data_IF_387734650554
#
_entry.id   IF_387734650554
#
_cell.length_a   1.000
_cell.length_b   1.000
_cell.length_c   1.000
_cell.angle_alpha   90.00
_cell.angle_beta   90.00
_cell.angle_gamma   90.00
#
_symmetry.space_group_name_H-M   'P 1'
#
loop_
_entity.id
_entity.type
_entity.pdbx_description
1 polymer ?
#
# COMPACT_ATOMS: atom_id res chain seq x y z
N UNK A 1 -30.40 74.63 19.84
CA UNK A 1 -31.03 73.37 19.87
C UNK A 1 -31.40 73.43 18.11
N UNK A 2 -30.92 72.22 16.93
CA UNK A 2 -31.52 71.29 16.84
C UNK A 2 -32.63 71.29 15.99
N UNK A 3 -32.87 70.95 14.76
CA UNK A 3 -32.17 69.59 13.61
C UNK A 3 -32.54 70.76 12.49
N UNK A 4 -31.46 70.54 11.45
CA UNK A 4 -31.42 70.46 9.90
C UNK A 4 -31.45 69.05 9.30
N UNK A 5 -32.55 68.31 9.18
CA UNK A 5 -32.45 67.16 8.41
C UNK A 5 -31.88 67.23 6.92
N UNK A 6 -30.25 66.85 7.18
CA UNK A 6 -29.66 66.36 5.91
C UNK A 6 -29.97 65.27 5.70
N UNK A 7 -31.14 64.64 4.63
CA UNK A 7 -31.61 63.12 4.59
C UNK A 7 -29.93 63.07 3.57
N UNK A 8 -29.09 62.72 3.49
CA UNK A 8 -27.92 61.77 2.93
C UNK A 8 -28.63 60.59 2.80
N UNK A 9 -29.27 60.70 1.32
CA UNK A 9 -29.73 59.25 0.73
C UNK A 9 -28.25 58.58 0.10
N UNK A 10 -27.92 57.47 0.94
CA UNK A 10 -26.97 56.30 0.52
C UNK A 10 -27.73 56.19 -0.80
N UNK A 11 -27.34 55.99 -2.17
CA UNK A 11 -27.64 55.36 -3.24
C UNK A 11 -26.71 54.55 -3.41
N UNK A 12 -26.53 52.91 -2.48
CA UNK A 12 -25.64 51.96 -2.90
C UNK A 12 -26.11 51.62 -4.33
N UNK A 13 -24.88 52.03 -4.94
CA UNK A 13 -24.70 51.86 -6.58
C UNK A 13 -24.30 50.29 -6.43
N UNK A 14 -25.47 49.21 -6.81
CA UNK A 14 -25.13 47.97 -6.77
C UNK A 14 -24.37 47.99 -7.92
N UNK A 15 -22.64 47.75 -7.96
CA UNK A 15 -21.72 47.58 -9.12
C UNK A 15 -21.39 46.20 -8.73
N UNK A 16 -22.54 45.61 -9.77
CA UNK A 16 -21.84 43.88 -9.87
C UNK A 16 -20.06 44.07 -10.16
N UNK A 17 -19.27 43.99 -9.26
CA UNK A 17 -18.24 43.95 -9.50
C UNK A 17 -17.89 42.50 -9.98
N UNK A 18 -17.45 42.31 -11.26
CA UNK A 18 -17.05 41.01 -11.67
C UNK A 18 -15.95 40.47 -10.06
N UNK A 19 -16.38 39.86 -9.72
CA UNK A 19 -16.15 38.79 -8.55
C UNK A 19 -14.88 38.25 -9.14
N UNK A 20 -13.71 38.65 -9.22
CA UNK A 20 -12.34 38.01 -9.37
C UNK A 20 -11.96 37.75 -7.98
N UNK A 21 -11.11 36.65 -7.89
CA UNK A 21 -10.91 35.92 -6.84
C UNK A 21 -9.08 36.72 -6.98
N UNK A 22 -8.96 37.70 -5.85
CA UNK A 22 -7.12 37.88 -5.52
C UNK A 22 -6.55 37.51 -4.88
N UNK A 23 -5.26 36.64 -4.65
CA UNK A 23 -4.56 36.32 -3.30
C UNK A 23 -3.33 38.10 -3.30
N UNK A 24 -2.92 38.57 -2.70
CA UNK A 24 -1.88 39.34 -2.30
C UNK A 24 -0.34 39.04 -1.83
N UNK A 25 0.66 39.20 -2.46
CA UNK A 25 2.02 38.86 -1.55
C UNK A 25 2.68 39.98 -1.43
N UNK A 26 3.62 40.30 -1.05
CA UNK A 26 4.66 41.56 -0.76
C UNK A 26 6.15 40.98 0.57
N UNK A 27 7.00 40.29 -0.67
CA UNK A 27 8.12 39.95 0.41
C UNK A 27 9.53 41.27 -1.36
N UNK A 28 10.43 40.72 -0.68
CA UNK A 28 12.01 41.42 -1.30
C UNK A 28 12.22 40.56 -2.70
N UNK A 29 11.84 39.63 -2.80
CA UNK A 29 11.64 38.91 -4.12
C UNK A 29 10.78 38.55 -4.69
N UNK A 30 10.64 38.47 -5.82
CA UNK A 30 9.79 38.57 -6.91
C UNK A 30 8.82 36.48 -6.72
N UNK A 31 10.14 35.86 -6.26
CA UNK A 31 9.31 34.45 -6.44
C UNK A 31 8.82 34.23 -4.96
N UNK A 32 9.10 34.94 -3.89
CA UNK A 32 8.63 34.86 -2.29
C UNK A 32 6.79 35.78 -2.79
N UNK A 33 7.50 36.75 -2.97
CA UNK A 33 5.87 37.27 -3.09
C UNK A 33 5.21 36.43 -4.41
N UNK A 34 5.12 35.87 -4.84
CA UNK A 34 4.40 35.33 -5.95
C UNK A 34 3.80 34.12 -4.75
N UNK A 35 4.73 33.38 -4.16
CA UNK A 35 4.33 31.98 -3.72
C UNK A 35 3.33 32.87 -2.13
N UNK A 36 3.54 33.92 -1.92
CA UNK A 36 2.87 34.56 -1.34
C UNK A 36 1.67 35.01 -1.58
N UNK A 37 1.07 35.60 -2.05
CA UNK A 37 -0.03 35.78 -3.57
C UNK A 37 -0.65 34.81 -3.49
N UNK A 38 -0.22 33.38 -4.03
CA UNK A 38 -0.69 32.18 -4.54
C UNK A 38 -1.19 31.53 -3.23
N UNK A 39 -0.32 31.16 -1.81
CA UNK A 39 -0.72 30.87 -0.80
C UNK A 39 -2.57 31.91 -0.57
N UNK A 40 -2.31 33.00 -0.18
CA UNK A 40 -3.17 33.89 -0.05
C UNK A 40 -4.44 33.73 -0.84
N UNK A 41 -4.49 33.84 -2.09
CA UNK A 41 -5.49 33.08 -2.84
C UNK A 41 -6.35 32.33 -2.56
N UNK A 42 -5.34 30.99 -2.49
CA UNK A 42 -5.81 29.99 -1.97
C UNK A 42 -6.73 29.76 -0.53
N UNK A 43 -6.51 30.68 0.50
CA UNK A 43 -7.08 30.74 1.61
C UNK A 43 -8.13 31.69 1.39
N UNK A 44 -8.27 32.42 -0.02
CA UNK A 44 -9.89 32.95 -0.31
C UNK A 44 -10.61 32.09 -0.72
N UNK A 45 -10.06 31.02 -1.47
CA UNK A 45 -10.87 29.94 -2.23
C UNK A 45 -11.05 28.56 -0.98
N UNK A 46 -10.49 28.29 -0.70
CA UNK A 46 -10.82 26.62 0.28
C UNK A 46 -9.73 27.42 1.62
N UNK A 47 -10.81 26.94 2.99
CA UNK A 47 -10.57 27.03 4.40
C UNK A 47 -10.66 25.00 4.47
N UNK A 48 -9.88 24.51 4.02
CA UNK A 48 -9.48 23.45 4.85
C UNK A 48 -8.62 23.67 6.59
N UNK A 49 -9.39 23.56 7.08
CA UNK A 49 -9.44 23.57 8.78
C UNK A 49 -8.87 22.02 9.07
N UNK A 50 -7.82 21.54 8.60
CA UNK A 50 -7.07 20.68 9.31
C UNK A 50 -6.79 21.46 10.89
N UNK A 51 -7.53 21.20 11.73
CA UNK A 51 -7.25 21.68 13.21
C UNK A 51 -6.90 20.54 14.40
N UNK A 52 -5.05 21.12 13.98
CA UNK A 52 -4.54 19.76 14.41
C UNK A 52 -3.94 20.91 15.92
N UNK A 53 -5.25 20.90 17.35
CA UNK A 53 -4.53 21.18 18.66
C UNK A 53 -3.32 20.55 19.06
N UNK A 54 -2.39 21.26 19.02
CA UNK A 54 -1.38 20.63 19.52
C UNK A 54 -1.07 21.00 20.89
N UNK A 55 -0.62 20.67 21.99
CA UNK A 55 -0.73 20.79 23.34
C UNK A 55 0.62 20.98 24.05
N UNK A 56 0.78 22.35 24.00
CA UNK A 56 2.66 21.80 24.43
C UNK A 56 2.73 22.09 26.09
N UNK A 57 3.35 21.05 26.51
CA UNK A 57 2.95 21.11 28.44
C UNK A 57 4.11 20.96 28.45
N UNK A 58 4.58 22.34 29.08
CA UNK A 58 6.14 22.68 29.78
C UNK A 58 6.18 22.55 31.59
N UNK A 59 6.88 21.78 31.86
CA UNK A 59 6.94 21.76 33.38
C UNK A 59 8.45 22.04 33.81
N UNK A 60 8.25 23.12 34.48
CA UNK A 60 9.29 23.93 34.71
C UNK A 60 10.52 23.19 35.92
N UNK A 61 11.46 23.06 36.46
CA UNK A 61 12.52 22.53 37.48
C UNK A 61 11.73 22.53 38.99
N UNK A 62 10.80 23.48 39.05
CA UNK A 62 9.81 23.60 40.48
C UNK A 62 8.12 23.29 39.94
N UNK A 63 8.54 22.18 39.21
CA UNK A 63 7.29 21.61 38.73
C UNK A 63 5.45 22.31 38.57
N UNK A 64 5.85 23.43 38.49
CA UNK A 64 4.46 24.85 37.89
C UNK A 64 4.32 24.16 36.66
N UNK A 65 2.95 23.77 36.72
CA UNK A 65 2.31 23.29 35.59
C UNK A 65 1.70 24.55 34.59
N UNK A 66 2.53 24.92 33.25
CA UNK A 66 1.32 26.01 32.65
C UNK A 66 1.35 25.23 31.31
N UNK A 67 -0.22 25.27 30.84
CA UNK A 67 -0.42 25.12 29.55
C UNK A 67 -0.24 26.16 28.69
N UNK A 68 -0.01 26.22 27.78
CA UNK A 68 0.22 27.06 26.27
C UNK A 68 -0.89 26.14 25.21
N UNK A 69 -2.00 26.82 25.36
CA UNK A 69 -2.52 26.73 24.08
C UNK A 69 -2.01 27.24 22.73
N UNK A 70 -1.52 26.86 21.96
CA UNK A 70 -1.10 27.16 20.73
C UNK A 70 -2.17 27.06 19.57
N UNK A 71 -3.13 27.60 19.17
CA UNK A 71 -4.04 27.39 18.23
C UNK A 71 -2.99 27.77 16.87
N UNK A 72 -2.14 26.87 15.88
CA UNK A 72 -2.02 26.92 15.24
C UNK A 72 -2.63 26.06 14.34
N UNK A 73 -3.70 26.59 13.40
CA UNK A 73 -4.36 26.23 12.34
C UNK A 73 -3.83 26.03 11.31
N UNK A 74 -3.25 24.75 10.46
CA UNK A 74 -2.31 24.62 9.62
C UNK A 74 -3.11 24.36 8.46
N UNK A 75 -3.20 25.84 7.54
CA UNK A 75 -4.03 25.58 6.18
C UNK A 75 -3.22 25.06 5.27
N UNK A 76 -3.70 23.53 4.74
CA UNK A 76 -3.28 23.17 3.40
C UNK A 76 -3.62 23.35 2.39
N UNK A 77 -3.13 24.17 1.63
CA UNK A 77 -2.87 25.22 0.33
C UNK A 77 -3.20 24.39 -0.62
N UNK A 78 -4.20 24.57 -1.54
CA UNK A 78 -4.87 23.74 -2.56
C UNK A 78 -3.67 23.54 -3.81
N UNK A 79 -2.97 22.67 -4.09
CA UNK A 79 -2.08 21.97 -4.64
C UNK A 79 -1.72 23.18 -6.38
N UNK A 80 -2.77 23.40 -6.95
CA UNK A 80 -2.69 23.74 -8.55
C UNK A 80 -3.00 24.54 -8.98
N UNK A 81 -3.67 25.93 -9.00
CA UNK A 81 -4.17 26.79 -9.90
C UNK A 81 -3.83 27.35 -10.96
N UNK A 82 -4.85 26.93 -12.22
CA UNK A 82 -5.15 26.83 -13.97
C UNK A 82 -5.76 28.39 -13.89
N UNK A 83 -5.22 29.30 -15.11
CA UNK A 83 -5.40 30.38 -15.03
C UNK A 83 -4.92 31.56 -14.39
N UNK A 84 -4.16 31.36 -13.51
CA UNK A 84 -3.73 32.21 -12.74
C UNK A 84 -2.85 33.71 -13.40
N UNK A 85 -3.20 34.65 -13.24
CA UNK A 85 -2.62 35.85 -14.13
C UNK A 85 -2.16 36.70 -12.78
N UNK A 86 -0.91 37.06 -12.81
CA UNK A 86 0.45 37.59 -12.15
C UNK A 86 0.13 39.29 -11.65
N UNK A 87 -0.27 40.02 -11.76
CA UNK A 87 0.03 41.66 -11.69
C UNK A 87 1.08 42.16 -10.78
N UNK A 88 2.36 42.49 -11.26
CA UNK A 88 3.49 42.48 -10.38
C UNK A 88 4.16 44.05 -10.13
N UNK A 89 4.06 44.76 -9.19
CA UNK A 89 4.13 46.18 -9.22
C UNK A 89 5.92 45.88 -8.28
N UNK A 90 6.65 46.07 -8.95
CA UNK A 90 7.99 46.27 -8.39
C UNK A 90 8.25 47.61 -7.64
N UNK A 91 8.82 47.73 -6.17
CA UNK A 91 8.59 48.72 -5.15
C UNK A 91 10.37 48.90 -4.92
N UNK A 92 10.54 49.70 -4.32
CA UNK A 92 12.03 50.31 -4.00
C UNK A 92 12.51 49.39 -3.28
N UNK A 93 11.68 48.69 -1.91
CA UNK A 93 12.33 47.79 -1.00
C UNK A 93 11.75 46.18 -1.55
N UNK A 94 11.16 46.03 -2.26
CA UNK A 94 10.63 44.45 -3.08
C UNK A 94 9.85 44.43 -4.32
N UNK A 95 8.90 43.34 -3.97
CA UNK A 95 7.73 43.31 -4.93
C UNK A 95 6.54 42.90 -4.09
N UNK A 96 5.02 43.78 -4.55
CA UNK A 96 4.33 43.49 -4.67
C UNK A 96 3.59 43.00 -5.97
N UNK A 97 2.77 41.68 -5.36
CA UNK A 97 1.96 40.57 -6.58
C UNK A 97 1.07 40.50 -6.02
N UNK A 98 0.01 40.52 -7.04
CA UNK A 98 -1.40 40.13 -6.89
C UNK A 98 -1.37 38.70 -8.12
N UNK A 99 -1.89 37.39 -7.36
CA UNK A 99 -2.65 36.60 -8.29
C UNK A 99 -3.97 36.54 -8.36
N UNK A 100 -4.02 36.97 -9.38
CA UNK A 100 -5.78 36.97 -9.80
C UNK A 100 -6.62 35.24 -10.31
N UNK A 101 -7.27 35.16 -10.05
CA UNK A 101 -8.39 34.19 -10.73
C UNK A 101 -9.27 34.74 -11.22
N UNK A 102 -10.20 34.69 -12.90
CA UNK A 102 -11.10 34.71 -13.05
C UNK A 102 -11.94 34.32 -13.57
N UNK A 103 -13.13 34.34 -13.56
CA UNK A 103 -14.75 33.66 -13.65
C UNK A 103 -14.43 33.07 -15.43
N UNK A 104 -13.76 33.92 -16.31
CA UNK A 104 -13.55 33.27 -17.14
C UNK A 104 -12.63 31.96 -17.47
N UNK A 105 -11.88 31.70 -16.57
CA UNK A 105 -11.15 30.40 -16.04
C UNK A 105 -12.18 29.23 -15.59
N UNK A 106 -13.35 29.76 -15.38
CA UNK A 106 -14.22 28.33 -15.04
C UNK A 106 -13.90 26.99 -16.25
N UNK A 107 -14.30 27.14 -17.60
CA UNK A 107 -13.92 26.35 -18.50
C UNK A 107 -12.86 25.47 -18.13
N UNK A 108 -11.65 25.80 -18.04
CA UNK A 108 -10.31 25.04 -17.68
C UNK A 108 -10.61 23.97 -16.73
N UNK A 109 -11.11 24.65 -15.92
CA UNK A 109 -11.15 23.47 -14.37
C UNK A 109 -12.70 22.58 -15.02
N UNK A 110 -13.30 22.93 -15.60
CA UNK A 110 -14.75 21.48 -15.85
C UNK A 110 -14.12 20.46 -16.73
N UNK A 111 -13.02 21.73 -17.92
CA UNK A 111 -12.40 20.14 -18.86
C UNK A 111 -11.56 19.05 -17.96
N UNK A 112 -10.71 20.15 -17.01
CA UNK A 112 -9.84 18.91 -16.18
C UNK A 112 -10.46 18.21 -15.21
N UNK A 113 -11.46 18.55 -14.78
CA UNK A 113 -12.56 17.52 -14.33
C UNK A 113 -12.65 16.63 -15.19
N UNK A 114 -13.41 17.15 -16.16
CA UNK A 114 -14.12 16.13 -17.31
C UNK A 114 -12.93 14.57 -17.95
N UNK A 115 -11.70 15.37 -17.60
CA UNK A 115 -10.41 14.44 -18.44
C UNK A 115 -10.19 13.46 -16.86
N UNK A 116 -10.22 14.02 -15.99
CA UNK A 116 -10.21 13.11 -14.17
C UNK A 116 -11.21 12.50 -14.81
N UNK A 117 -12.89 12.25 -14.38
CA UNK A 117 -13.45 11.81 -14.70
C UNK A 117 -13.43 10.49 -15.70
N UNK A 118 -12.84 10.82 -17.14
CA UNK A 118 -12.32 9.58 -18.06
C UNK A 118 -11.51 8.65 -17.59
N UNK A 119 -10.62 9.49 -16.85
CA UNK A 119 -9.30 8.77 -16.19
C UNK A 119 -9.85 7.68 -15.09
N UNK A 120 -10.58 8.09 -14.09
CA UNK A 120 -11.28 7.39 -13.10
C UNK A 120 -12.24 5.99 -13.82
N UNK A 121 -12.83 6.29 -14.62
CA UNK A 121 -13.92 5.55 -15.36
C UNK A 121 -13.08 4.68 -15.85
N UNK A 122 -11.92 5.04 -16.84
CA UNK A 122 -11.27 3.59 -17.25
C UNK A 122 -10.17 2.67 -16.95
N UNK A 123 -9.60 3.85 -15.30
CA UNK A 123 -9.15 2.31 -14.22
C UNK A 123 -10.26 2.05 -13.56
N UNK A 124 -11.93 1.96 -13.25
CA UNK A 124 -12.44 0.84 -12.71
C UNK A 124 -13.07 0.12 -13.33
N UNK A 125 -12.46 0.27 -15.23
CA UNK A 125 -13.29 -0.86 -15.57
C UNK A 125 -12.09 -2.18 -15.95
N UNK A 126 -11.14 -1.59 -15.69
CA UNK A 126 -9.92 -2.09 -15.46
C UNK A 126 -10.09 -3.55 -14.57
N UNK A 127 -10.36 -4.77 -14.51
CA UNK A 127 -9.89 -6.11 -13.72
C UNK A 127 -8.85 -6.58 -13.54
N UNK A 128 -8.33 -6.40 -12.08
CA UNK A 128 -7.70 -6.48 -11.01
C UNK A 128 -7.71 -7.78 -10.42
N UNK A 129 -7.28 -9.17 -11.18
CA UNK A 129 -7.17 -10.40 -9.98
C UNK A 129 -6.30 -10.19 -8.85
N UNK A 130 -5.03 -9.41 -8.98
CA UNK A 130 -3.91 -9.26 -7.89
C UNK A 130 -4.60 -8.23 -6.72
N UNK A 131 -5.07 -8.59 -5.40
CA UNK A 131 -5.50 -7.23 -4.79
C UNK A 131 -4.23 -6.58 -4.14
N UNK A 132 -3.37 -6.51 -4.47
CA UNK A 132 -2.34 -5.33 -4.01
C UNK A 132 -2.48 -4.60 -5.79
N UNK A 133 -2.28 -5.24 -6.87
CA UNK A 133 -2.60 -4.09 -7.62
C UNK A 133 -3.93 -3.58 -7.95
N UNK A 134 -4.69 -4.24 -7.20
CA UNK A 134 -6.75 -3.54 -7.13
C UNK A 134 -6.54 -2.56 -5.98
N UNK A 135 -5.42 -2.78 -4.93
CA UNK A 135 -5.61 -1.67 -3.64
C UNK A 135 -4.95 -0.69 -4.26
N UNK A 136 -3.67 -0.47 -4.84
CA UNK A 136 -2.69 0.92 -5.73
C UNK A 136 -3.78 1.39 -6.49
N UNK A 137 -5.02 0.37 -7.69
CA UNK A 137 -5.87 1.10 -8.38
C UNK A 137 -6.61 1.97 -7.10
N UNK A 138 -7.50 1.31 -6.39
CA UNK A 138 -8.05 2.40 -5.66
C UNK A 138 -7.45 3.61 -4.34
N UNK A 139 -6.59 3.50 -4.72
CA UNK A 139 -5.44 4.37 -4.03
C UNK A 139 -5.34 5.60 -4.69
N UNK A 140 -5.04 5.21 -6.18
CA UNK A 140 -4.89 6.10 -7.25
C UNK A 140 -6.40 7.11 -7.25
N UNK A 141 -7.08 6.33 -7.56
CA UNK A 141 -8.43 6.39 -8.00
C UNK A 141 -8.86 7.33 -6.63
N UNK A 142 -8.73 7.30 -5.34
CA UNK A 142 -8.91 8.31 -4.27
C UNK A 142 -7.99 9.62 -4.59
N UNK A 143 -6.56 9.72 -5.08
CA UNK A 143 -6.02 10.87 -5.23
C UNK A 143 -6.53 11.16 -6.57
N UNK A 144 -6.79 10.83 -7.44
CA UNK A 144 -7.76 11.20 -8.61
C UNK A 144 -8.92 12.25 -8.34
N UNK A 145 -9.87 12.11 -7.54
CA UNK A 145 -10.93 12.35 -7.15
C UNK A 145 -11.06 13.08 -5.73
N UNK A 146 -9.89 13.42 -4.87
CA UNK A 146 -9.45 14.24 -4.07
C UNK A 146 -8.93 15.77 -5.18
N UNK A 147 -8.04 15.52 -6.27
CA UNK A 147 -7.83 16.42 -7.13
C UNK A 147 -9.38 17.19 -8.37
N UNK A 148 -10.03 16.44 -8.30
CA UNK A 148 -11.57 16.99 -8.30
C UNK A 148 -12.57 17.64 -7.50
N UNK A 149 -12.20 17.56 -6.43
CA UNK A 149 -12.16 18.31 -5.39
C UNK A 149 -11.84 19.50 -5.21
N UNK A 150 -10.63 19.28 -4.93
CA UNK A 150 -9.62 21.03 -5.19
C UNK A 150 -10.10 21.81 -6.18
N UNK A 151 -10.28 20.64 -7.62
CA UNK A 151 -11.14 22.27 -8.39
C UNK A 151 -12.60 22.79 -8.26
N UNK A 152 -13.71 21.67 -7.26
CA UNK A 152 -14.73 22.10 -7.03
C UNK A 152 -14.60 23.32 -6.47
N UNK A 153 -14.16 22.89 -5.38
CA UNK A 153 -13.56 24.11 -4.23
C UNK A 153 -12.97 25.80 -5.04
N UNK A 154 -12.39 25.39 -6.19
CA UNK A 154 -12.36 26.44 -6.92
C UNK A 154 -12.66 26.98 -8.20
N UNK A 155 -13.94 26.16 -8.28
CA UNK A 155 -15.01 26.60 -9.03
C UNK A 155 -16.06 27.12 -7.98
N UNK A 156 -16.21 26.71 -6.58
CA UNK A 156 -17.29 27.32 -6.12
C UNK A 156 -16.75 28.93 -5.46
N UNK A 157 -15.49 29.18 -5.71
CA UNK A 157 -14.87 30.12 -5.04
C UNK A 157 -15.12 31.29 -6.02
N UNK A 158 -15.36 30.93 -7.40
CA UNK A 158 -15.51 31.49 -8.65
C UNK A 158 -17.05 32.27 -8.74
N UNK A 159 -18.22 31.10 -7.97
CA UNK A 159 -19.22 31.25 -8.26
C UNK A 159 -20.11 30.67 -9.34
N UNK A 160 -19.49 29.59 -9.70
CA UNK A 160 -20.17 28.23 -10.44
C UNK A 160 -20.95 27.32 -8.93
N UNK A 161 -22.22 27.54 -9.39
CA UNK A 161 -23.15 26.89 -8.65
C UNK A 161 -23.51 25.59 -9.08
N UNK A 162 -23.29 25.05 -10.41
CA UNK A 162 -23.82 23.66 -11.45
C UNK A 162 -23.50 22.61 -10.49
N UNK A 163 -24.19 21.54 -10.47
CA UNK A 163 -23.64 20.35 -9.43
C UNK A 163 -22.75 19.35 -10.32
N UNK A 164 -21.33 19.35 -10.06
CA UNK A 164 -20.30 18.59 -10.55
C UNK A 164 -20.50 17.29 -10.84
N UNK A 165 -21.66 16.43 -11.36
CA UNK A 165 -21.15 14.96 -11.21
C UNK A 165 -19.75 14.32 -11.53
N UNK A 166 -19.57 13.50 -10.37
CA UNK A 166 -18.51 12.48 -9.83
C UNK A 166 -18.95 11.36 -10.87
N UNK A 167 -17.92 10.43 -11.18
CA UNK A 167 -18.28 9.22 -11.35
C UNK A 167 -18.98 8.10 -10.47
N UNK A 168 -17.68 8.38 -9.54
CA UNK A 168 -18.01 7.76 -8.39
C UNK A 168 -17.95 8.41 -6.98
N UNK A 169 -18.36 8.14 -5.78
CA UNK A 169 -18.03 8.92 -4.13
C UNK A 169 -16.68 8.29 -3.80
N UNK A 170 -15.89 9.46 -3.57
CA UNK A 170 -15.06 8.93 -2.19
C UNK A 170 -15.07 7.72 -1.08
N UNK A 171 -15.89 8.32 -0.64
CA UNK A 171 -16.63 6.47 0.29
C UNK A 171 -16.68 5.37 -0.37
N UNK A 172 -17.35 5.30 -1.51
CA UNK A 172 -17.61 4.42 -1.72
C UNK A 172 -16.13 3.38 -2.47
N UNK A 173 -14.97 4.08 -3.17
CA UNK A 173 -13.57 3.76 -3.29
C UNK A 173 -13.21 3.15 -1.89
N UNK A 174 -13.20 4.03 -0.47
CA UNK A 174 -12.76 4.08 0.56
C UNK A 174 -13.16 2.73 1.06
N UNK A 175 -14.45 2.22 0.84
CA UNK A 175 -14.80 0.82 1.45
C UNK A 175 -14.39 -0.02 0.77
N UNK A 176 -14.55 0.18 -0.73
CA UNK A 176 -13.72 -0.91 -1.43
C UNK A 176 -12.65 -1.29 -1.45
N UNK A 177 -11.66 -0.36 -0.78
CA UNK A 177 -10.44 -0.74 -0.24
C UNK A 177 -10.12 -1.48 1.31
N UNK A 178 -10.87 -0.81 2.00
CA UNK A 178 -11.11 -1.57 3.26
C UNK A 178 -11.41 -2.60 3.32
N UNK A 179 -11.94 -3.57 2.08
CA UNK A 179 -12.81 -5.03 1.92
C UNK A 179 -11.02 -5.66 1.12
N UNK A 180 -10.69 -5.03 0.88
CA UNK A 180 -9.39 -5.14 -0.37
C UNK A 180 -8.10 -5.59 0.97
N UNK A 181 -8.11 -4.59 1.70
CA UNK A 181 -7.12 -4.68 3.50
C UNK A 181 -7.40 -5.67 3.75
N UNK A 182 -9.21 -5.96 4.57
CA UNK A 182 -9.52 -6.77 5.39
C UNK A 182 -9.28 -8.65 4.80
N UNK A 183 -9.42 -8.31 3.43
CA UNK A 183 -8.41 -9.74 2.73
C UNK A 183 -7.61 -9.96 2.64
N UNK A 184 -6.54 -9.14 2.46
CA UNK A 184 -4.96 -9.53 2.63
C UNK A 184 -4.50 -9.27 4.34
N UNK A 185 -5.42 -9.02 5.17
CA UNK A 185 -4.79 -9.61 6.59
C UNK A 185 -6.02 -10.49 6.96
N UNK A 186 -6.50 -11.25 6.32
CA UNK A 186 -7.44 -12.88 6.98
C UNK A 186 -6.07 -13.50 7.31
N UNK A 187 -6.90 -14.19 7.82
CA UNK A 187 -5.95 -15.84 8.05
C UNK A 187 -5.43 -16.12 7.00
N UNK A 188 -4.17 -16.58 6.64
CA UNK A 188 -3.05 -17.13 5.97
C UNK A 188 -3.30 -18.28 5.62
N UNK A 189 -3.54 -19.41 4.80
CA UNK A 189 -3.74 -21.16 4.63
C UNK A 189 -3.29 -21.70 3.69
N UNK A 190 -2.06 -22.09 4.65
CA UNK A 190 -1.25 -22.59 3.58
C UNK A 190 -0.78 -24.27 3.32
N UNK A 191 -1.17 -24.36 2.54
CA UNK A 191 -1.29 -25.81 1.74
C UNK A 191 0.04 -26.39 1.17
N UNK A 192 0.31 -27.65 1.59
CA UNK A 192 1.42 -28.05 1.22
C UNK A 192 1.32 -29.17 -0.12
N UNK A 193 1.49 -28.85 -1.37
CA UNK A 193 1.37 -29.43 -2.68
C UNK A 193 2.54 -30.74 -2.47
N UNK A 194 2.60 -32.02 -2.48
CA UNK A 194 3.74 -32.87 -3.26
C UNK A 194 3.53 -33.42 -4.26
N UNK A 195 4.08 -33.30 -5.60
CA UNK A 195 3.79 -33.62 -7.05
C UNK A 195 4.58 -34.72 -7.24
N UNK A 196 5.67 -34.50 -7.94
CA UNK A 196 7.21 -35.58 -8.03
C UNK A 196 6.94 -36.27 -6.44
N UNK A 197 7.34 -36.94 -6.14
CA UNK A 197 7.10 -37.73 -4.74
C UNK A 197 7.64 -39.31 -4.44
N UNK A 198 8.36 -39.54 -3.49
CA UNK A 198 8.45 -41.13 -2.98
C UNK A 198 7.38 -41.84 -3.68
N UNK A 199 8.25 -43.03 -4.43
CA UNK A 199 7.30 -44.16 -4.63
C UNK A 199 6.93 -44.52 -3.54
N UNK A 200 7.09 -44.82 -2.60
CA UNK A 200 6.91 -45.30 -1.48
C UNK A 200 5.98 -43.83 -0.72
N UNK A 201 4.89 -44.00 -0.73
CA UNK A 201 4.11 -42.90 -0.20
C UNK A 201 4.11 -42.49 1.35
N UNK A 202 4.58 -43.57 2.16
CA UNK A 202 4.77 -43.78 4.06
C UNK A 202 6.12 -42.34 4.27
N UNK A 203 6.68 -42.12 2.89
CA UNK A 203 8.06 -40.88 3.22
C UNK A 203 7.23 -39.89 2.66
N UNK A 204 6.48 -39.72 1.94
CA UNK A 204 5.40 -38.24 1.90
C UNK A 204 4.95 -38.13 3.14
N UNK A 205 4.21 -38.89 3.75
CA UNK A 205 3.67 -39.08 4.86
C UNK A 205 4.44 -38.05 5.92
N UNK A 206 5.81 -39.31 5.93
CA UNK A 206 7.14 -38.67 6.85
C UNK A 206 7.73 -37.31 6.57
N UNK A 207 7.45 -36.56 5.62
CA UNK A 207 7.80 -35.28 4.73
C UNK A 207 7.25 -34.33 5.04
N UNK A 208 5.66 -34.54 4.92
CA UNK A 208 4.57 -33.84 5.72
C UNK A 208 4.60 -33.46 6.88
N UNK A 209 4.48 -34.61 7.56
CA UNK A 209 4.42 -34.45 8.87
C UNK A 209 5.73 -33.65 9.92
N UNK A 210 6.79 -33.93 8.89
CA UNK A 210 8.24 -33.49 10.37
C UNK A 210 7.65 -31.85 9.19
N UNK A 211 7.41 -31.43 8.16
CA UNK A 211 7.37 -30.33 8.03
C UNK A 211 6.06 -28.74 8.98
N UNK A 212 4.89 -29.91 8.94
CA UNK A 212 4.01 -29.58 9.91
C UNK A 212 4.38 -29.37 11.02
N UNK A 213 4.80 -29.98 11.88
CA UNK A 213 5.63 -29.65 12.91
C UNK A 213 6.67 -28.64 13.09
N UNK A 214 7.59 -28.47 12.10
CA UNK A 214 8.69 -27.32 12.08
C UNK A 214 8.12 -26.03 11.69
N UNK A 215 6.79 -25.96 10.79
CA UNK A 215 6.17 -24.81 10.59
C UNK A 215 5.39 -24.30 11.63
N UNK A 216 4.47 -25.36 12.25
CA UNK A 216 3.13 -24.59 13.24
C UNK A 216 3.47 -23.50 14.48
N UNK A 217 4.94 -23.97 14.92
CA UNK A 217 5.02 -22.18 15.78
C UNK A 217 5.34 -21.03 14.77
N UNK A 218 5.99 -21.33 13.90
CA UNK A 218 5.53 -20.38 12.68
C UNK A 218 4.58 -19.81 12.50
N UNK A 219 3.69 -21.00 12.05
CA UNK A 219 2.76 -20.48 12.08
C UNK A 219 1.55 -19.93 12.64
N UNK A 220 1.31 -19.99 14.00
CA UNK A 220 0.68 -19.89 14.73
C UNK A 220 1.34 -18.67 15.53
N UNK A 221 2.49 -18.09 15.24
CA UNK A 221 2.97 -16.42 15.52
C UNK A 221 2.89 -15.33 14.35
N UNK A 222 2.30 -15.88 12.82
CA UNK A 222 2.13 -15.21 12.02
C UNK A 222 0.86 -15.52 11.63
N UNK A 223 -0.49 -15.80 12.13
CA UNK A 223 -1.74 -15.81 12.15
C UNK A 223 -1.70 -16.94 10.41
N UNK A 224 -0.59 -17.70 10.56
CA UNK A 224 -1.30 -18.76 9.38
C UNK A 224 -1.54 -19.90 9.60
N UNK A 225 -2.44 -21.03 9.11
CA UNK A 225 -3.38 -22.19 9.38
C UNK A 225 -3.00 -23.20 8.15
N UNK A 226 -2.13 -23.99 8.67
CA UNK A 226 -1.66 -25.18 7.82
C UNK A 226 -3.03 -25.93 7.70
N UNK A 227 -3.36 -25.83 6.45
CA UNK A 227 -4.34 -26.74 5.76
C UNK A 227 -3.81 -27.81 4.99
N UNK A 228 -5.01 -29.44 5.31
CA UNK A 228 -4.79 -30.52 4.35
C UNK A 228 -5.79 -30.09 2.97
N UNK A 229 -6.71 -29.15 2.94
CA UNK A 229 -7.74 -28.70 1.92
C UNK A 229 -7.18 -27.68 1.30
N UNK A 230 -6.66 -28.39 -0.37
CA UNK A 230 -6.33 -27.64 -1.35
C UNK A 230 -7.27 -26.06 -1.64
N UNK A 231 -8.48 -26.23 -1.70
CA UNK A 231 -9.01 -25.33 -1.90
C UNK A 231 -9.23 -24.26 -1.25
N UNK A 232 -9.32 -24.12 0.47
CA UNK A 232 -9.12 -23.71 1.19
C UNK A 232 -7.68 -23.00 1.34
N UNK A 233 -6.67 -23.56 1.05
CA UNK A 233 -5.15 -22.96 0.87
C UNK A 233 -5.14 -21.53 0.05
N UNK A 234 -4.89 -20.70 0.54
CA UNK A 234 -4.65 -19.65 -0.03
C UNK A 234 -2.94 -19.42 -0.63
N UNK A 235 -2.27 -19.97 0.73
CA UNK A 235 -0.53 -19.99 0.13
C UNK A 235 -0.35 -21.40 -0.07
N UNK A 236 0.30 -21.71 -1.36
CA UNK A 236 0.34 -22.89 -1.92
C UNK A 236 1.90 -23.19 -1.76
N UNK A 237 2.27 -24.37 -1.13
CA UNK A 237 3.89 -24.85 -1.06
C UNK A 237 3.72 -26.11 -2.29
N UNK A 238 4.27 -26.04 -3.76
CA UNK A 238 4.51 -26.71 -4.02
C UNK A 238 5.93 -27.60 -3.88
N UNK A 239 5.68 -29.07 -3.63
CA UNK A 239 6.69 -29.61 -3.66
C UNK A 239 7.27 -31.02 -4.96
N UNK A 240 8.11 -30.21 -5.72
CA UNK A 240 9.02 -31.42 -6.49
C UNK A 240 9.90 -32.57 -6.07
N UNK A 241 9.64 -33.46 -6.00
CA UNK A 241 10.97 -34.37 -5.46
C UNK A 241 11.64 -35.31 -6.69
N UNK A 242 12.46 -35.45 -6.84
CA UNK A 242 13.37 -36.24 -7.87
C UNK A 242 14.31 -37.10 -6.83
N UNK A 243 14.22 -38.72 -6.75
CA UNK A 243 14.90 -39.34 -5.99
C UNK A 243 15.13 -40.13 -6.52
N UNK A 244 16.80 -40.80 -5.67
CA UNK A 244 17.76 -41.55 -6.62
C UNK A 244 18.44 -41.91 -5.39
N UNK A 245 18.27 -43.51 -5.53
CA UNK A 245 18.78 -44.52 -4.39
C UNK A 245 19.96 -45.31 -4.89
N UNK A 246 20.83 -45.42 -4.67
CA UNK A 246 22.16 -46.16 -5.81
C UNK A 246 22.86 -46.94 -3.77
N UNK A 247 22.59 -48.27 -4.27
CA UNK A 247 23.75 -49.36 -3.11
C UNK A 247 24.86 -49.09 -4.03
N UNK A 248 25.62 -48.50 -3.00
CA UNK A 248 26.86 -48.15 -3.31
C UNK A 248 28.15 -49.18 -3.12
N UNK A 249 27.97 -50.13 -1.79
CA UNK A 249 28.36 -51.25 -1.81
C UNK A 249 27.46 -52.58 -1.49
N UNK A 250 27.14 -53.93 -2.04
CA UNK A 250 26.07 -54.82 -1.21
C UNK A 250 26.84 -55.59 0.16
N UNK A 251 25.95 -56.06 1.03
CA UNK A 251 26.60 -56.70 2.36
C UNK A 251 27.66 -57.32 1.82
N UNK A 252 28.57 -57.80 2.90
CA UNK A 252 29.39 -59.36 2.13
C UNK A 252 29.00 -59.55 3.58
N UNK A 253 28.71 -61.25 2.69
CA UNK A 253 28.75 -62.72 3.50
C UNK A 253 29.54 -63.55 3.58
N UNK A 254 30.04 -64.14 4.55
CA UNK A 254 30.68 -65.20 4.69
C UNK A 254 30.36 -66.38 5.01
N UNK A 255 30.69 -67.82 4.63
CA UNK A 255 29.59 -68.59 5.59
C UNK A 255 28.44 -68.79 5.78
N UNK A 256 27.22 -68.04 4.55
CA UNK A 256 25.96 -67.56 5.23
C UNK A 256 26.16 -66.34 6.71
N UNK A 257 27.29 -65.94 7.28
CA UNK A 257 27.34 -64.80 8.02
C UNK A 257 27.43 -63.61 7.41
N UNK A 258 26.63 -62.32 7.72
CA UNK A 258 27.30 -61.26 7.68
C UNK A 258 27.81 -60.44 8.02
N UNK A 259 29.08 -60.32 7.14
CA UNK A 259 30.89 -59.82 7.80
C UNK A 259 30.70 -58.17 7.39
N UNK A 260 30.05 -57.19 6.52
CA UNK A 260 29.25 -56.62 6.43
C UNK A 260 28.25 -55.80 5.83
N UNK A 261 28.82 -54.23 6.48
CA UNK A 261 26.89 -53.49 5.89
C UNK A 261 26.91 -53.30 4.47
N UNK A 262 26.27 -53.22 3.79
CA UNK A 262 25.84 -52.50 2.62
C UNK A 262 25.89 -51.05 2.74
N UNK A 263 26.61 -50.09 2.26
CA UNK A 263 26.45 -48.73 2.06
C UNK A 263 25.59 -48.47 1.18
N UNK A 264 24.27 -47.22 1.56
CA UNK A 264 23.37 -47.08 0.90
C UNK A 264 23.61 -45.39 1.40
N UNK A 265 23.52 -44.89 -0.54
CA UNK A 265 23.48 -43.76 -0.78
C UNK A 265 21.96 -42.86 -1.73
N UNK A 266 21.98 -42.07 -0.82
CA UNK A 266 20.65 -41.47 -1.48
C UNK A 266 20.67 -40.08 -2.05
N UNK A 267 19.94 -39.53 -2.93
CA UNK A 267 20.36 -38.21 -3.33
C UNK A 267 18.87 -37.60 -3.74
N UNK A 268 18.60 -36.19 -2.98
CA UNK A 268 17.45 -35.88 -3.43
C UNK A 268 17.29 -34.52 -4.44
N UNK A 269 16.80 -34.36 -5.20
CA UNK A 269 16.73 -33.16 -6.23
C UNK A 269 15.34 -32.27 -5.72
N UNK A 270 15.02 -31.30 -5.19
CA UNK A 270 14.12 -30.91 -4.66
C UNK A 270 13.52 -29.75 -5.03
N UNK A 271 12.72 -29.40 -6.38
CA UNK A 271 11.72 -27.74 -6.48
C UNK A 271 10.89 -27.77 -5.92
N UNK A 272 11.08 -26.42 -5.43
CA UNK A 272 10.68 -25.55 -4.26
C UNK A 272 9.50 -24.60 -4.78
N UNK A 273 8.05 -24.37 -4.99
CA UNK A 273 7.02 -22.84 -5.61
C UNK A 273 6.22 -22.44 -4.71
N UNK A 274 6.58 -21.07 -4.03
CA UNK A 274 5.45 -20.83 -3.07
C UNK A 274 4.99 -19.85 -3.53
N UNK A 275 3.21 -20.27 -3.98
CA UNK A 275 2.35 -19.29 -4.75
C UNK A 275 1.63 -18.84 -3.54
N UNK A 276 1.31 -17.26 -3.63
CA UNK A 276 0.07 -16.63 -2.49
C UNK A 276 -1.02 -16.70 -3.91
N UNK A 277 -2.29 -16.70 -3.88
CA UNK A 277 -3.14 -17.19 -4.66
C UNK A 277 -4.02 -15.61 -4.08
N UNK A 278 -3.77 -15.00 -3.08
CA UNK A 278 -4.87 -13.88 -2.76
C UNK A 278 -3.66 -12.68 -4.20
N UNK A 279 -2.60 -12.69 -4.28
CA UNK A 279 -1.57 -11.93 -4.99
C UNK A 279 -1.11 -12.63 -6.37
N UNK A 280 -1.69 -13.69 -6.67
CA UNK A 280 -2.09 -14.01 -8.13
C UNK A 280 -0.59 -14.53 -8.79
N UNK A 281 0.49 -14.58 -7.36
CA UNK A 281 1.84 -14.21 -7.57
C UNK A 281 2.85 -15.30 -7.38
N UNK A 282 4.04 -15.70 -7.60
CA UNK A 282 4.89 -16.85 -7.32
C UNK A 282 5.56 -15.92 -6.07
N UNK A 283 6.05 -16.01 -4.66
CA UNK A 283 6.08 -15.74 -3.68
C UNK A 283 7.93 -16.06 -2.99
N UNK A 284 8.20 -17.18 -3.58
CA UNK A 284 9.74 -17.95 -3.17
C UNK A 284 9.45 -18.83 -3.96
N UNK A 285 10.79 -19.08 -4.59
CA UNK A 285 11.39 -20.26 -5.32
C UNK A 285 12.83 -21.21 -5.05
N UNK A 286 13.03 -22.13 -4.64
CA UNK A 286 14.22 -22.31 -4.26
C UNK A 286 14.52 -24.32 -4.79
N UNK A 287 15.62 -24.51 -5.79
CA UNK A 287 16.41 -25.76 -5.88
C UNK A 287 17.03 -26.46 -4.68
N UNK A 288 17.21 -27.50 -4.71
CA UNK A 288 17.66 -27.75 -3.54
C UNK A 288 18.47 -29.03 -3.61
N UNK A 289 19.49 -29.26 -3.47
CA UNK A 289 19.85 -31.08 -4.25
C UNK A 289 20.85 -31.12 -2.08
N UNK A 290 20.65 -32.74 -2.18
CA UNK A 290 20.72 -33.44 -0.64
C UNK A 290 21.37 -34.45 -1.24
N UNK A 291 22.69 -34.71 -0.59
CA UNK A 291 22.92 -36.22 -0.25
C UNK A 291 23.04 -36.83 1.07
N UNK A 292 22.93 -38.01 1.36
CA UNK A 292 22.84 -38.82 2.38
C UNK A 292 23.48 -40.53 2.38
N UNK A 293 24.31 -40.88 3.31
CA UNK A 293 24.71 -42.06 3.36
C UNK A 293 24.60 -42.76 4.45
N UNK A 294 24.27 -44.06 4.85
CA UNK A 294 23.91 -44.70 5.46
C UNK A 294 24.42 -46.19 5.32
N UNK A 295 24.88 -46.98 6.74
CA UNK A 295 25.26 -48.45 6.77
C UNK A 295 24.58 -49.41 7.75
N UNK A 296 23.31 -48.77 7.72
CA UNK A 296 22.17 -49.13 8.72
C UNK A 296 20.78 -49.72 7.37
N UNK A 297 20.35 -49.18 6.81
CA UNK A 297 19.56 -49.28 5.88
C UNK A 297 19.24 -48.81 5.09
N UNK A 298 18.42 -49.13 3.93
CA UNK A 298 17.77 -47.70 2.66
C UNK A 298 16.75 -46.47 3.39
N UNK A 299 15.98 -47.49 4.36
CA UNK A 299 15.12 -46.22 5.33
C UNK A 299 15.68 -45.39 5.76
N UNK A 300 17.18 -45.49 6.69
CA UNK A 300 17.74 -45.05 7.58
C UNK A 300 18.24 -43.68 6.64
N UNK A 301 18.95 -43.91 5.25
CA UNK A 301 18.94 -43.48 4.70
C UNK A 301 18.15 -42.08 3.65
N UNK A 302 17.20 -42.52 3.92
CA UNK A 302 15.96 -41.69 2.64
C UNK A 302 15.38 -40.98 3.94
N UNK A 303 15.00 -41.19 5.42
CA UNK A 303 14.28 -40.58 6.62
C UNK A 303 15.56 -39.45 6.56
N UNK A 304 17.05 -39.85 6.78
CA UNK A 304 18.03 -38.43 7.22
C UNK A 304 17.97 -37.91 5.89
N UNK A 305 17.58 -37.68 4.85
CA UNK A 305 17.75 -37.31 3.55
C UNK A 305 16.51 -36.07 3.78
N UNK A 306 15.49 -36.57 4.00
CA UNK A 306 14.06 -35.92 4.50
C UNK A 306 14.18 -35.26 5.45
N UNK A 307 14.97 -35.33 6.49
CA UNK A 307 15.29 -34.43 7.71
C UNK A 307 16.06 -32.81 7.00
N UNK A 308 16.78 -33.37 5.67
CA UNK A 308 17.42 -32.32 5.78
C UNK A 308 16.96 -31.27 4.77
N UNK A 309 15.94 -32.46 3.68
CA UNK A 309 15.56 -31.83 2.91
C UNK A 309 14.23 -30.52 3.72
N UNK A 310 13.59 -31.32 4.60
CA UNK A 310 12.64 -30.40 5.21
C UNK A 310 12.91 -29.54 6.12
N UNK A 311 13.88 -29.62 6.62
CA UNK A 311 14.80 -28.05 7.13
C UNK A 311 14.95 -27.06 6.04
N UNK A 312 15.60 -27.38 5.04
CA UNK A 312 15.78 -26.33 4.24
C UNK A 312 14.17 -25.79 3.13
N UNK A 313 13.65 -26.80 3.02
CA UNK A 313 11.98 -25.94 2.97
C UNK A 313 11.31 -25.29 3.28
N UNK A 314 11.61 -25.81 4.77
CA UNK A 314 10.77 -24.79 5.76
C UNK A 314 11.26 -23.81 6.18
N UNK A 315 12.40 -23.47 6.24
CA UNK A 315 13.34 -22.03 5.88
C UNK A 315 13.29 -20.90 4.58
N UNK A 316 12.88 -21.37 3.41
CA UNK A 316 12.59 -21.18 2.76
C UNK A 316 10.74 -20.67 2.32
N UNK A 317 10.07 -21.76 2.83
CA UNK A 317 8.48 -20.91 3.31
C UNK A 317 8.54 -20.15 4.38
N UNK A 318 9.59 -19.90 5.65
CA UNK A 318 9.48 -19.33 6.03
C UNK A 318 9.78 -17.30 5.77
N UNK A 319 10.97 -17.94 5.38
CA UNK A 319 11.37 -16.76 4.25
C UNK A 319 10.55 -15.74 3.33
N UNK A 320 10.19 -16.42 2.45
CA UNK A 320 8.88 -15.94 1.56
C UNK A 320 7.57 -15.41 2.26
N UNK A 321 7.30 -15.96 3.23
CA UNK A 321 6.30 -15.71 4.31
C UNK A 321 6.34 -14.55 4.90
N UNK A 322 7.70 -14.24 5.50
CA UNK A 322 8.51 -12.85 5.97
C UNK A 322 8.79 -11.75 5.27
N UNK A 323 8.95 -11.86 3.93
CA UNK A 323 9.32 -11.02 3.08
C UNK A 323 7.90 -10.43 2.65
N UNK A 324 6.78 -10.85 2.35
CA UNK A 324 5.47 -10.38 2.23
C UNK A 324 5.21 -9.91 3.31
N UNK A 325 5.18 -9.27 4.49
CA UNK A 325 4.98 -8.13 5.36
C UNK A 325 5.69 -6.92 5.24
N UNK A 326 6.45 -7.08 3.92
CA UNK A 326 7.50 -5.64 4.01
C UNK A 326 7.35 -4.59 2.97
N UNK A 327 5.83 -5.43 1.93
CA UNK A 327 5.31 -4.92 0.79
C UNK A 327 3.58 -4.72 0.77
N UNK A 328 3.18 -4.76 2.27
CA UNK A 328 2.19 -3.55 2.75
C UNK A 328 1.81 -2.77 2.72
#
# INVERSE_FOLDING_TARGET
MKDFNKVILFFIINITIFANITGYGNKITLEEAKKEALVNLANQISVKVDSEFYKEVNVDEKNNYSEKKSNKIKLTTIKEFLGVEFIINKLKSGYEVYAVLDKEDIPLYLNEIDKLNEKISYKLNIKEENLLKEKEKYKEVISLLEKIEDYRYILNGLGYSKNIKMIVSVTKIENNLEEIEKKLNEKKYLYIDIRKSFKNILYNDYLIKDLNRKLEYFANNNNIMITTNKTKGNIIVKINIDNNITEKTKPFYYNNKKISNGIYKNSLTVTIEIYDKRIGSIIGEKNINTTSKSVISKDSVIKNNIKKISAEINKEIKKALQTNKIVI
#
